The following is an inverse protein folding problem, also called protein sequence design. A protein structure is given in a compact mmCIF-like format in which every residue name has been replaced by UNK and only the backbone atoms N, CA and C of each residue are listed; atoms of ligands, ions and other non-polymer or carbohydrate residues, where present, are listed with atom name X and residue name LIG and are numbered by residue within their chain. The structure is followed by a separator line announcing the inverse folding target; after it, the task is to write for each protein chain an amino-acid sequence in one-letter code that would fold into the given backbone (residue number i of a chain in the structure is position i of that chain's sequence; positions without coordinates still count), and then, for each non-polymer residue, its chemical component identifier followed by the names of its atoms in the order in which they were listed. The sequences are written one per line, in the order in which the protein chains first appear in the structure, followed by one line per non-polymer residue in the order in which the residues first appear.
data_IF_095375836234
#
_entry.id   IF_095375836234
#
_cell.length_a   1.000
_cell.length_b   1.000
_cell.length_c   1.000
_cell.angle_alpha   90.00
_cell.angle_beta   90.00
_cell.angle_gamma   90.00
#
_symmetry.space_group_name_H-M   'P 1'
#
loop_
_entity.id
_entity.type
_entity.pdbx_description
1 polymer ?
#
# COMPACT_ATOMS: atom_id res chain seq x y z
N UNK A 1 -14.49 32.30 1.33
CA UNK A 1 -14.24 31.17 2.34
C UNK A 1 -12.73 31.14 2.79
N UNK A 2 -12.26 30.93 3.64
CA UNK A 2 -10.93 31.30 3.89
C UNK A 2 -10.41 29.39 4.34
N UNK A 3 -9.00 29.19 3.99
CA UNK A 3 -8.14 27.75 4.96
C UNK A 3 -8.52 27.84 6.23
N UNK A 4 -8.75 28.54 6.76
CA UNK A 4 -8.71 28.80 8.53
C UNK A 4 -10.01 27.95 8.97
N UNK A 5 -11.70 29.09 8.25
CA UNK A 5 -12.94 27.75 8.31
C UNK A 5 -12.66 26.71 7.68
N UNK A 6 -11.70 26.06 6.71
CA UNK A 6 -12.03 24.76 6.63
C UNK A 6 -10.97 24.08 7.66
N UNK A 7 -10.21 24.22 7.91
CA UNK A 7 -9.33 23.84 9.28
C UNK A 7 -9.84 23.48 10.69
N UNK A 8 -10.58 24.81 11.05
CA UNK A 8 -11.50 24.77 12.36
C UNK A 8 -12.74 23.57 12.10
N UNK A 9 -12.90 23.41 10.98
CA UNK A 9 -14.36 22.22 10.50
C UNK A 9 -13.37 20.82 10.64
N UNK A 10 -12.47 21.03 10.24
CA UNK A 10 -11.80 19.52 10.43
C UNK A 10 -10.68 19.10 11.33
N UNK A 11 -10.97 19.73 12.71
CA UNK A 11 -10.44 19.75 14.02
C UNK A 11 -10.24 18.62 14.07
N UNK A 12 -11.13 17.53 14.53
CA UNK A 12 -11.06 16.07 14.95
C UNK A 12 -11.73 15.38 13.89
N UNK A 13 -11.29 14.58 13.41
CA UNK A 13 -11.34 13.52 11.97
C UNK A 13 -11.51 12.36 12.44
N UNK A 14 -12.55 11.52 11.95
CA UNK A 14 -12.63 10.33 11.67
C UNK A 14 -12.42 10.01 10.30
N UNK A 15 -11.44 8.88 9.42
CA UNK A 15 -11.94 8.47 8.29
C UNK A 15 -11.77 7.04 8.37
N UNK A 16 -12.73 6.72 8.24
CA UNK A 16 -12.98 5.42 7.47
C UNK A 16 -12.82 4.83 5.92
N UNK A 17 -11.64 4.01 6.05
CA UNK A 17 -11.29 3.51 4.78
C UNK A 17 -12.25 2.02 4.50
N UNK A 18 -11.81 1.51 2.80
CA UNK A 18 -13.00 0.54 2.08
C UNK A 18 -12.66 -1.26 2.76
N UNK A 19 -11.73 -1.00 3.60
CA UNK A 19 -11.47 -2.55 3.91
C UNK A 19 -13.17 -2.93 4.63
N UNK A 20 -12.95 -4.57 4.56
CA UNK A 20 -14.50 -5.08 5.56
C UNK A 20 -14.04 -4.52 7.01
N UNK A 21 -15.78 -5.01 7.33
CA UNK A 21 -16.20 -5.06 8.74
C UNK A 21 -17.10 -3.89 8.97
N UNK A 22 -17.59 -3.90 10.31
CA UNK A 22 -18.48 -2.88 10.81
C UNK A 22 -18.13 -1.42 11.21
N UNK A 23 -18.90 -0.62 10.00
CA UNK A 23 -18.89 0.91 10.97
C UNK A 23 -19.78 1.56 11.17
N UNK A 24 -19.48 2.92 11.81
CA UNK A 24 -20.45 3.98 12.39
C UNK A 24 -19.75 5.18 12.39
N UNK A 25 -20.87 5.78 11.92
CA UNK A 25 -20.41 7.76 12.54
C UNK A 25 -19.11 7.38 13.18
N UNK A 26 -18.32 8.80 13.58
CA UNK A 26 -17.98 9.71 14.79
C UNK A 26 -18.50 9.92 15.77
N UNK A 27 -18.97 9.71 17.04
CA UNK A 27 -20.00 10.29 18.00
C UNK A 27 -19.34 11.64 17.86
N UNK A 28 -17.96 12.30 17.58
CA UNK A 28 -17.68 13.92 17.55
C UNK A 28 -16.76 14.02 16.60
N UNK A 29 -16.77 15.47 16.01
CA UNK A 29 -16.00 15.76 15.23
C UNK A 29 -16.64 15.14 13.80
N UNK A 30 -15.46 15.54 12.41
CA UNK A 30 -16.02 15.14 11.47
C UNK A 30 -15.62 13.52 10.77
N UNK A 31 -16.87 12.80 10.24
CA UNK A 31 -16.70 11.37 9.38
C UNK A 31 -16.22 11.74 8.34
N UNK A 32 -14.99 11.15 7.30
CA UNK A 32 -14.61 11.31 6.11
C UNK A 32 -14.78 9.83 5.63
N UNK A 33 -15.41 9.80 4.21
CA UNK A 33 -15.39 8.45 3.81
C UNK A 33 -14.99 8.21 2.29
N UNK A 34 -14.84 7.13 1.98
CA UNK A 34 -14.38 7.08 0.27
C UNK A 34 -15.39 5.94 -0.56
N UNK A 35 -15.64 6.58 -1.93
CA UNK A 35 -16.19 5.71 -3.00
C UNK A 35 -17.10 4.70 -2.37
N UNK A 36 -16.68 3.05 -1.89
CA UNK A 36 -18.35 2.21 -1.45
C UNK A 36 -18.59 2.38 -0.04
N UNK A 37 -17.94 3.25 0.69
CA UNK A 37 -18.48 3.45 1.57
C UNK A 37 -18.89 4.84 2.16
N UNK A 38 -20.55 4.86 1.87
CA UNK A 38 -21.36 6.15 1.96
C UNK A 38 -21.79 6.17 3.11
N UNK A 39 -21.83 7.66 3.69
CA UNK A 39 -23.02 8.15 4.61
C UNK A 39 -23.44 9.20 4.29
N UNK A 40 -24.72 10.00 4.08
CA UNK A 40 -25.54 11.27 4.50
C UNK A 40 -24.54 12.26 5.15
N UNK A 41 -23.84 11.85 6.43
CA UNK A 41 -23.74 12.75 7.09
C UNK A 41 -22.20 12.69 7.42
N UNK A 42 -21.94 11.52 6.33
CA UNK A 42 -20.18 12.06 6.19
C UNK A 42 -19.66 12.77 5.20
N UNK A 43 -18.34 13.41 5.31
CA UNK A 43 -18.07 14.12 3.99
C UNK A 43 -17.39 12.72 3.11
N UNK A 44 -18.03 12.75 2.18
CA UNK A 44 -17.44 12.22 0.99
C UNK A 44 -16.60 12.19 -0.08
N UNK A 45 -15.51 11.49 0.39
CA UNK A 45 -14.44 12.30 -0.88
C UNK A 45 -14.66 10.29 -2.23
N UNK A 46 -14.93 11.24 -3.16
CA UNK A 46 -14.53 10.22 -4.98
C UNK A 46 -13.46 10.45 -5.62
N UNK A 47 -12.74 9.40 -6.12
CA UNK A 47 -12.29 9.11 -7.40
C UNK A 47 -12.95 8.76 -9.08
N UNK A 48 -13.16 9.66 -9.65
CA UNK A 48 -13.88 9.81 -10.95
C UNK A 48 -12.52 9.18 -12.03
N UNK A 49 -12.21 8.20 -11.24
CA UNK A 49 -10.68 8.10 -12.20
C UNK A 49 -11.54 6.93 -13.37
N UNK A 50 -12.38 5.96 -13.16
CA UNK A 50 -13.11 4.97 -13.92
C UNK A 50 -13.66 5.64 -15.26
N UNK A 51 -13.74 7.01 -15.16
CA UNK A 51 -14.48 8.21 -16.57
C UNK A 51 -13.38 8.48 -17.16
N UNK A 52 -12.43 9.35 -16.06
CA UNK A 52 -11.06 10.20 -17.29
C UNK A 52 -10.22 10.18 -15.81
N UNK A 53 -8.60 9.61 -16.69
CA UNK A 53 -7.70 9.43 -15.34
C UNK A 53 -6.80 10.82 -14.71
N UNK A 54 -7.91 11.85 -15.54
CA UNK A 54 -7.02 13.70 -14.81
C UNK A 54 -8.25 13.88 -14.45
N UNK A 55 -9.62 13.25 -14.01
CA UNK A 55 -10.47 14.06 -13.12
C UNK A 55 -9.75 14.44 -11.66
N UNK A 56 -9.75 15.40 -11.39
CA UNK A 56 -9.63 15.48 -9.59
C UNK A 56 -10.46 15.20 -8.86
N UNK A 57 -10.32 15.00 -7.47
CA UNK A 57 -11.15 14.27 -6.78
C UNK A 57 -11.99 15.12 -6.39
N UNK A 58 -13.37 14.54 -5.89
CA UNK A 58 -14.48 14.89 -5.53
C UNK A 58 -14.93 15.14 -4.00
N UNK A 59 -15.58 16.26 -3.49
CA UNK A 59 -16.04 16.12 -2.33
C UNK A 59 -16.95 16.56 -1.96
N UNK A 60 -18.27 15.54 -1.06
CA UNK A 60 -19.64 15.98 -0.82
C UNK A 60 -19.54 15.92 0.59
N UNK A 61 -20.77 16.72 0.57
CA UNK A 61 -21.41 16.89 2.15
C UNK A 61 -20.26 17.57 3.39
N UNK A 62 -20.06 18.72 2.66
CA UNK A 62 -19.56 19.37 3.38
C UNK A 62 -19.95 20.77 3.13
N UNK A 63 -19.75 22.45 3.06
CA UNK A 63 -19.85 23.53 3.25
C UNK A 63 -18.62 23.94 2.05
N UNK A 64 -17.74 23.45 2.16
CA UNK A 64 -16.25 23.61 2.04
C UNK A 64 -15.88 22.78 0.88
N UNK A 65 -16.89 21.91 -0.22
CA UNK A 65 -16.21 21.24 -1.07
C UNK A 65 -14.96 21.69 -2.03
N UNK A 66 -15.14 22.76 -2.42
CA UNK A 66 -14.68 23.62 -3.96
C UNK A 66 -12.70 23.71 -3.07
N UNK A 67 -12.96 24.14 -1.32
CA UNK A 67 -11.41 24.21 -0.80
C UNK A 67 -10.84 22.96 -0.56
N UNK A 68 -11.57 22.03 -0.14
CA UNK A 68 -11.49 20.08 0.41
C UNK A 68 -10.96 19.99 -0.89
N UNK A 69 -11.63 20.05 -2.27
CA UNK A 69 -10.73 19.70 -3.55
C UNK A 69 -9.12 19.60 -3.58
N UNK A 70 -9.41 21.21 -3.64
CA UNK A 70 -7.98 22.00 -4.17
C UNK A 70 -7.16 21.70 -3.16
N UNK A 71 -7.03 21.78 -1.97
CA UNK A 71 -6.19 20.92 -0.90
C UNK A 71 -5.88 19.74 -0.95
N UNK A 72 -6.64 18.97 -1.31
CA UNK A 72 -6.64 17.33 -1.56
C UNK A 72 -6.00 17.37 -3.04
N UNK A 73 -6.23 17.94 -3.76
CA UNK A 73 -5.18 17.61 -5.15
C UNK A 73 -4.03 18.35 -5.06
N UNK A 74 -3.76 19.55 -4.61
CA UNK A 74 -2.30 19.74 -4.54
C UNK A 74 -1.76 18.52 -3.27
N UNK A 75 -2.24 17.80 -2.37
CA UNK A 75 -1.50 16.94 -1.62
C UNK A 75 -1.34 15.82 -2.56
N UNK A 76 -2.19 15.50 -3.38
CA UNK A 76 -1.90 13.86 -4.44
C UNK A 76 -1.02 14.83 -5.54
N UNK A 77 -1.10 15.65 -6.18
CA UNK A 77 0.24 16.00 -6.91
C UNK A 77 1.77 16.07 -6.54
N UNK A 78 1.75 16.52 -5.01
CA UNK A 78 3.33 16.19 -4.27
C UNK A 78 3.99 14.99 -3.79
N UNK A 79 2.39 13.81 -3.67
CA UNK A 79 2.56 12.58 -3.48
C UNK A 79 2.80 11.51 -4.36
N UNK A 80 2.86 11.84 -5.47
CA UNK A 80 3.02 11.14 -6.78
C UNK A 80 4.21 11.05 -7.15
N UNK A 81 5.02 11.85 -6.87
CA UNK A 81 6.57 11.56 -7.16
C UNK A 81 6.96 10.88 -6.44
N UNK A 82 6.59 10.81 -5.15
CA UNK A 82 7.06 10.71 -3.59
C UNK A 82 6.82 8.29 -3.60
N UNK A 83 5.51 8.22 -4.29
CA UNK A 83 5.34 7.11 -4.19
C UNK A 83 5.55 6.16 -5.71
N UNK A 84 5.74 6.97 -6.92
CA UNK A 84 5.51 6.94 -8.46
C UNK A 84 4.95 6.14 -8.98
N UNK A 85 3.46 6.85 -8.49
CA UNK A 85 2.53 6.15 -9.43
C UNK A 85 0.84 7.25 -8.69
N UNK A 86 0.32 7.77 -9.38
CA UNK A 86 -1.10 8.35 -8.45
C UNK A 86 -1.35 8.17 -6.97
N UNK A 87 -1.49 8.72 -6.26
CA UNK A 87 -1.65 8.27 -4.96
C UNK A 87 -3.38 8.00 -4.49
N UNK A 88 -3.63 7.15 -3.70
CA UNK A 88 -4.77 6.78 -3.03
C UNK A 88 -5.59 7.55 -2.65
N UNK A 89 -7.15 7.88 -2.71
CA UNK A 89 -7.91 8.72 -1.76
C UNK A 89 -7.38 8.88 -0.29
N UNK A 90 -7.31 7.76 0.14
CA UNK A 90 -6.98 7.13 1.64
C UNK A 90 -5.55 7.61 1.95
N UNK A 91 -4.63 7.24 1.27
CA UNK A 91 -3.15 8.20 1.71
C UNK A 91 -3.68 9.98 1.51
N UNK A 92 -3.58 10.42 0.38
CA UNK A 92 -3.98 11.67 0.48
C UNK A 92 -4.68 12.61 1.41
N UNK A 93 -5.85 11.98 1.73
CA UNK A 93 -6.33 12.35 2.87
C UNK A 93 -6.30 12.21 4.33
N UNK A 94 -4.90 11.24 4.35
CA UNK A 94 -5.07 11.11 5.94
C UNK A 94 -3.34 11.95 5.82
N UNK A 95 -2.27 12.19 4.74
CA UNK A 95 -1.76 13.20 4.84
C UNK A 95 -1.80 14.52 5.22
N UNK A 96 -3.25 14.99 4.07
CA UNK A 96 -3.92 16.51 4.18
C UNK A 96 -4.26 16.70 5.68
N UNK A 97 -5.51 15.68 6.83
CA UNK A 97 -5.41 15.68 7.59
C UNK A 97 -4.87 15.73 8.80
N UNK A 98 -3.32 14.84 8.67
CA UNK A 98 -2.34 14.71 9.45
C UNK A 98 -1.55 16.68 10.02
N UNK A 99 -1.30 17.46 8.73
CA UNK A 99 -1.12 18.43 9.27
C UNK A 99 -1.89 19.38 9.05
N UNK A 100 -3.38 19.52 9.56
CA UNK A 100 -4.38 20.87 9.68
C UNK A 100 -4.83 20.21 10.87
N UNK A 101 -5.81 18.92 10.80
CA UNK A 101 -6.58 18.25 12.25
C UNK A 101 -5.41 18.02 13.45
N UNK A 102 -6.28 18.62 14.18
CA UNK A 102 -5.66 18.54 15.81
C UNK A 102 -5.53 16.94 16.67
N UNK A 103 -6.72 16.16 15.61
CA UNK A 103 -6.81 14.76 16.05
C UNK A 103 -7.35 13.83 14.93
N UNK A 104 -6.84 12.76 14.22
CA UNK A 104 -7.35 12.32 13.87
C UNK A 104 -7.18 10.44 13.96
N UNK A 105 -8.21 9.96 13.68
CA UNK A 105 -8.45 8.34 13.97
C UNK A 105 -8.79 7.99 11.90
N UNK A 106 -7.54 6.52 12.18
CA UNK A 106 -8.25 6.18 11.24
C UNK A 106 -8.37 4.38 11.54
N UNK A 107 -9.73 3.94 10.38
CA UNK A 107 -10.40 2.88 10.91
C UNK A 107 -10.41 1.94 9.41
N UNK A 108 -10.43 0.94 9.08
CA UNK A 108 -10.85 0.29 7.90
C UNK A 108 -9.75 0.46 6.39
N UNK A 109 -8.72 0.83 7.23
CA UNK A 109 -7.72 1.20 6.28
C UNK A 109 -6.43 0.08 6.73
N UNK A 110 -6.24 -0.24 5.52
CA UNK A 110 -4.31 -0.89 5.78
C UNK A 110 -3.44 -0.70 4.94
N UNK A 111 -4.03 0.01 3.53
CA UNK A 111 -3.18 0.25 2.93
C UNK A 111 -2.30 -0.90 2.45
N UNK A 112 -3.12 -2.28 2.66
CA UNK A 112 -2.39 -3.11 1.98
C UNK A 112 -3.66 -4.51 1.57
N UNK A 113 -4.31 -3.95 0.54
CA UNK A 113 -5.46 -4.81 0.19
C UNK A 113 -4.79 -6.20 -0.34
N UNK A 114 -5.61 -7.11 -0.26
CA UNK A 114 -5.13 -8.80 -0.69
C UNK A 114 -4.87 -8.83 -1.72
N UNK A 115 -3.63 -9.25 -2.75
CA UNK A 115 -3.48 -9.49 -3.90
C UNK A 115 -3.54 -11.02 -4.65
N UNK A 116 -3.80 -11.91 -3.75
CA UNK A 116 -4.11 -13.40 -3.90
C UNK A 116 -5.34 -13.66 -4.84
N UNK A 117 -5.59 -13.80 -5.96
CA UNK A 117 -6.66 -14.20 -6.43
C UNK A 117 -7.35 -15.33 -5.68
N UNK A 118 -8.93 -14.69 -6.26
CA UNK A 118 -9.70 -16.16 -5.79
C UNK A 118 -10.54 -16.57 -7.43
N UNK A 119 -10.62 -17.61 -6.87
CA UNK A 119 -11.08 -18.23 -8.59
C UNK A 119 -12.49 -17.34 -9.03
N UNK A 120 -12.90 -16.73 -8.27
CA UNK A 120 -14.57 -16.06 -8.37
C UNK A 120 -13.98 -14.49 -8.02
N UNK A 121 -12.64 -13.78 -8.11
CA UNK A 121 -12.69 -12.33 -7.98
C UNK A 121 -13.35 -11.29 -9.42
N UNK A 122 -13.83 -10.40 -8.74
CA UNK A 122 -14.63 -9.22 -9.57
C UNK A 122 -12.87 -8.69 -10.18
N UNK A 123 -12.93 -8.90 -11.49
CA UNK A 123 -11.81 -8.09 -11.97
C UNK A 123 -11.58 -6.58 -11.88
N UNK A 124 -12.60 -5.85 -11.56
CA UNK A 124 -12.82 -4.63 -10.91
C UNK A 124 -12.13 -4.38 -9.61
N UNK A 125 -12.30 -5.47 -8.69
CA UNK A 125 -11.61 -5.46 -7.08
C UNK A 125 -10.25 -5.44 -7.46
N UNK A 126 -9.94 -6.66 -8.63
CA UNK A 126 -8.19 -7.06 -8.74
C UNK A 126 -7.64 -5.62 -9.45
N UNK A 127 -8.27 -5.35 -10.38
CA UNK A 127 -7.98 -3.87 -10.90
C UNK A 127 -7.47 -2.59 -9.73
N UNK A 128 -8.29 -2.65 -9.23
CA UNK A 128 -8.31 -1.24 -8.04
C UNK A 128 -6.85 -2.04 -6.84
N UNK A 129 -6.57 -3.08 -6.42
CA UNK A 129 -5.26 -3.35 -5.88
C UNK A 129 -4.55 -3.73 -6.25
N UNK A 130 -4.57 -3.33 -7.49
CA UNK A 130 -3.17 -3.27 -8.81
C UNK A 130 -2.78 -2.22 -8.87
N UNK A 131 -3.52 -1.11 -8.53
CA UNK A 131 -3.36 0.24 -9.28
C UNK A 131 -2.40 1.33 -8.52
N UNK A 132 -2.07 0.88 -7.18
CA UNK A 132 -1.56 1.27 -6.15
C UNK A 132 -0.24 1.14 -5.51
N UNK A 133 0.76 1.79 -5.39
CA UNK A 133 1.90 1.36 -4.65
C UNK A 133 1.39 1.46 -3.21
N UNK A 134 0.95 -0.07 -3.14
CA UNK A 134 0.60 0.62 -1.77
C UNK A 134 1.93 -0.04 -0.68
N UNK A 135 2.87 -0.82 -1.20
CA UNK A 135 4.22 -0.51 -0.31
C UNK A 135 4.98 0.98 -0.15
N UNK A 136 4.90 1.77 -1.56
CA UNK A 136 4.80 2.92 -1.07
C UNK A 136 4.24 4.18 -0.48
N UNK A 137 3.04 3.45 -0.27
CA UNK A 137 2.32 4.57 0.37
C UNK A 137 1.91 3.95 1.48
N UNK A 138 2.30 2.75 2.08
CA UNK A 138 2.60 2.47 3.29
C UNK A 138 3.64 2.76 3.92
N UNK A 139 5.01 3.03 3.22
CA UNK A 139 6.26 3.75 3.96
C UNK A 139 5.76 5.62 3.92
N UNK A 140 5.30 6.24 3.05
CA UNK A 140 5.07 6.99 3.94
C UNK A 140 3.72 7.45 4.92
N UNK A 141 3.03 6.86 4.71
CA UNK A 141 1.86 6.72 6.35
C UNK A 141 2.82 6.41 7.27
N UNK A 142 3.78 5.60 7.63
CA UNK A 142 4.36 4.90 8.38
C UNK A 142 5.29 6.49 9.19
N UNK A 143 5.74 6.90 7.78
CA UNK A 143 6.36 8.12 8.05
C UNK A 143 5.35 8.84 9.23
N UNK A 144 3.99 9.30 8.28
CA UNK A 144 3.78 10.64 9.28
C UNK A 144 2.96 10.05 10.48
N UNK A 145 2.14 8.35 10.61
CA UNK A 145 1.44 8.40 11.88
C UNK A 145 2.50 7.82 13.02
N UNK A 146 4.34 8.38 12.79
CA UNK A 146 5.33 8.09 14.16
C UNK A 146 5.88 9.68 14.19
N UNK A 147 5.33 10.56 13.01
CA UNK A 147 6.01 12.26 13.43
C UNK A 147 4.82 13.05 13.96
N UNK A 148 3.28 12.06 13.43
CA UNK A 148 2.12 13.26 14.10
C UNK A 148 1.13 12.32 15.10
N UNK A 149 1.93 12.14 16.25
CA UNK A 149 1.24 11.68 17.46
C UNK A 149 -0.13 11.68 17.87
N UNK A 150 -0.82 12.74 17.53
CA UNK A 150 -2.42 12.77 17.44
C UNK A 150 -3.21 12.10 16.19
N UNK A 151 -1.98 11.59 15.20
CA UNK A 151 -2.72 10.33 14.46
C UNK A 151 -3.35 8.62 15.07
N UNK A 152 -4.21 8.64 15.21
CA UNK A 152 -4.44 7.06 15.62
C UNK A 152 -4.81 6.20 14.68
N UNK A 153 -3.88 5.23 14.00
CA UNK A 153 -3.67 4.41 13.05
C UNK A 153 -3.33 2.64 13.08
N UNK A 154 -4.12 1.89 14.17
CA UNK A 154 -3.95 0.80 14.19
C UNK A 154 -3.53 0.13 13.43
N UNK A 155 -4.78 0.05 12.11
CA UNK A 155 -4.68 -0.78 11.33
C UNK A 155 -3.75 -1.13 10.33
N UNK A 156 -2.99 0.01 10.50
CA UNK A 156 -1.38 0.69 9.56
C UNK A 156 -0.21 -0.73 10.23
N UNK A 157 -0.30 -0.92 11.08
CA UNK A 157 0.58 -1.93 12.16
C UNK A 157 0.43 -3.14 11.57
N UNK A 158 1.44 -3.56 10.90
CA UNK A 158 1.09 -5.67 11.07
C UNK A 158 1.98 -6.35 12.04
N UNK A 159 1.47 -7.59 11.52
CA UNK A 159 2.45 -8.61 12.95
C UNK A 159 3.01 -9.44 11.37
N UNK A 160 4.42 -10.17 12.49
CA UNK A 160 5.21 -10.91 11.38
C UNK A 160 4.31 -11.73 11.07
N UNK A 161 5.15 -12.59 10.14
CA UNK A 161 4.51 -13.98 9.63
C UNK A 161 5.43 -15.02 10.20
N UNK A 162 4.88 -15.72 11.39
CA UNK A 162 6.33 -16.40 11.53
C UNK A 162 5.87 -18.01 11.34
N UNK A 163 6.72 -18.82 11.30
CA UNK A 163 6.44 -20.28 10.82
C UNK A 163 7.81 -20.40 11.31
N UNK A 164 7.33 -21.67 12.69
CA UNK A 164 8.86 -22.29 13.30
C UNK A 164 8.90 -23.54 12.65
N UNK A 165 8.14 -23.99 11.56
CA UNK A 165 8.68 -25.22 11.11
C UNK A 165 9.51 -25.17 9.80
N UNK A 166 10.12 -23.77 9.09
CA UNK A 166 10.68 -23.24 7.95
C UNK A 166 11.99 -23.41 8.45
N UNK A 167 13.12 -24.40 8.08
CA UNK A 167 14.27 -24.35 8.07
C UNK A 167 15.02 -23.40 7.35
N UNK A 168 16.19 -22.27 8.17
CA UNK A 168 16.72 -21.42 7.64
C UNK A 168 17.70 -22.10 6.48
N UNK A 169 17.45 -21.51 5.05
CA UNK A 169 18.37 -21.52 4.18
C UNK A 169 19.67 -21.16 4.23
N UNK A 170 21.11 -20.91 4.90
CA UNK A 170 21.56 -20.20 5.40
C UNK A 170 22.17 -18.79 4.17
N UNK A 171 22.67 -19.70 3.19
CA UNK A 171 23.05 -18.90 2.10
C UNK A 171 21.57 -18.18 0.84
N UNK A 172 20.65 -18.28 1.48
CA UNK A 172 19.73 -17.95 0.59
C UNK A 172 19.02 -16.03 0.79
N UNK A 173 19.48 -14.98 -0.12
CA UNK A 173 19.01 -13.44 0.30
C UNK A 173 17.74 -13.68 -1.06
N UNK A 174 16.76 -13.70 -0.41
CA UNK A 174 15.32 -13.43 -0.82
C UNK A 174 15.42 -11.90 -1.45
N UNK A 175 15.86 -11.10 -1.38
CA UNK A 175 15.82 -10.10 -2.40
C UNK A 175 16.96 -10.18 -3.82
N UNK A 176 17.95 -10.94 -3.64
CA UNK A 176 18.32 -11.62 -4.90
C UNK A 176 17.33 -12.05 -6.04
N UNK A 177 16.84 -12.73 -5.42
CA UNK A 177 15.43 -13.64 -5.98
C UNK A 177 14.59 -12.96 -6.57
N UNK A 178 13.98 -12.29 -5.56
CA UNK A 178 12.96 -11.32 -5.84
C UNK A 178 13.20 -9.95 -7.16
N UNK A 179 14.30 -9.31 -7.01
CA UNK A 179 14.34 -7.88 -7.81
C UNK A 179 15.41 -8.79 -8.83
N UNK A 180 16.44 -9.92 -9.21
CA UNK A 180 16.87 -10.06 -9.99
C UNK A 180 18.13 -9.77 -10.23
N UNK A 181 18.14 -9.37 -11.52
CA UNK A 181 19.85 -8.46 -12.08
C UNK A 181 20.14 -7.47 -11.11
N UNK A 182 19.47 -6.60 -11.01
CA UNK A 182 19.22 -5.10 -10.36
C UNK A 182 20.56 -5.05 -9.32
N UNK A 183 20.95 -5.95 -8.56
CA UNK A 183 21.86 -6.10 -7.95
C UNK A 183 23.26 -6.75 -8.52
N UNK A 184 23.44 -7.36 -8.98
CA UNK A 184 24.51 -8.14 -9.51
C UNK A 184 25.04 -9.26 -9.09
N UNK A 185 24.43 -9.45 -8.32
CA UNK A 185 24.78 -10.68 -7.09
C UNK A 185 24.77 -12.11 -7.72
N UNK A 186 25.56 -13.10 -7.42
CA UNK A 186 26.13 -14.43 -8.29
C UNK A 186 24.80 -15.54 -7.76
N UNK A 187 24.69 -16.40 -9.05
CA UNK A 187 23.44 -17.51 -8.57
C UNK A 187 23.84 -18.66 -7.53
N UNK A 188 23.39 -18.37 -6.69
CA UNK A 188 22.69 -19.38 -5.28
C UNK A 188 22.74 -21.16 -5.94
N UNK A 189 23.15 -21.94 -4.94
CA UNK A 189 23.61 -23.10 -5.31
C UNK A 189 22.16 -24.43 -5.59
N UNK A 190 21.04 -23.46 -5.45
CA UNK A 190 19.51 -23.93 -5.02
C UNK A 190 19.19 -23.83 -6.60
N UNK A 191 17.94 -24.79 -7.21
CA UNK A 191 17.70 -25.20 -8.16
C UNK A 191 16.58 -24.23 -8.22
N UNK A 192 16.26 -22.77 -8.25
CA UNK A 192 15.58 -21.55 -7.67
C UNK A 192 15.78 -20.76 -8.67
N UNK A 193 14.42 -19.98 -9.53
CA UNK A 193 15.26 -19.29 -10.89
C UNK A 193 14.93 -17.69 -10.03
N UNK A 194 15.74 -16.74 -10.73
CA UNK A 194 15.17 -15.17 -10.67
C UNK A 194 13.79 -15.24 -11.29
N UNK A 195 13.07 -13.98 -10.08
CA UNK A 195 11.64 -13.62 -11.14
C UNK A 195 11.83 -12.94 -12.09
N UNK A 196 11.33 -13.21 -13.11
CA UNK A 196 11.09 -12.31 -14.46
C UNK A 196 10.26 -11.63 -13.87
N UNK A 197 10.26 -10.07 -14.36
CA UNK A 197 9.31 -9.16 -14.01
C UNK A 197 8.97 -8.63 -15.41
N UNK A 198 8.40 -9.43 -16.23
CA UNK A 198 7.84 -9.31 -17.42
C UNK A 198 6.45 -9.35 -17.16
N UNK A 199 5.74 -8.90 -18.36
CA UNK A 199 4.63 -9.33 -18.55
C UNK A 199 3.66 -10.38 -19.24
N UNK A 200 4.60 -10.97 -19.89
CA UNK A 200 4.68 -12.57 -20.84
C UNK A 200 5.21 -13.77 -19.91
N UNK A 201 4.34 -14.75 -19.80
CA UNK A 201 4.84 -15.78 -18.84
C UNK A 201 6.26 -16.29 -19.24
N UNK A 202 7.09 -16.44 -18.01
CA UNK A 202 8.26 -16.84 -18.35
C UNK A 202 8.34 -18.32 -18.80
N UNK A 203 9.28 -18.86 -19.67
CA UNK A 203 9.75 -20.13 -20.22
C UNK A 203 9.94 -21.20 -18.70
N UNK A 204 10.54 -20.70 -17.86
CA UNK A 204 11.42 -21.30 -16.31
C UNK A 204 9.73 -21.38 -15.44
N UNK A 205 8.36 -21.02 -15.93
CA UNK A 205 7.38 -20.86 -15.06
C UNK A 205 7.31 -21.65 -13.57
N UNK A 206 7.55 -22.96 -13.67
CA UNK A 206 7.21 -24.15 -13.02
C UNK A 206 8.52 -23.54 -11.81
N UNK A 207 9.85 -23.46 -12.54
CA UNK A 207 10.67 -23.00 -11.33
C UNK A 207 10.59 -21.47 -10.48
N UNK A 208 9.90 -20.26 -11.60
CA UNK A 208 9.90 -19.04 -10.60
C UNK A 208 8.71 -19.37 -9.67
N UNK A 209 7.76 -20.09 -9.72
CA UNK A 209 6.09 -20.40 -9.05
C UNK A 209 7.26 -20.89 -8.00
N UNK A 210 8.04 -22.13 -8.05
CA UNK A 210 8.96 -22.52 -6.59
C UNK A 210 9.61 -21.76 -5.76
N UNK A 211 10.73 -20.63 -6.54
CA UNK A 211 10.55 -19.55 -6.02
C UNK A 211 9.85 -18.63 -5.22
N UNK A 212 8.63 -18.05 -5.75
CA UNK A 212 7.91 -17.06 -5.41
C UNK A 212 7.12 -18.18 -4.06
N UNK A 213 6.92 -19.54 -4.37
CA UNK A 213 6.77 -20.55 -3.15
C UNK A 213 7.74 -20.64 -1.70
N UNK A 214 8.94 -20.72 -1.64
CA UNK A 214 9.96 -20.38 -1.01
C UNK A 214 10.48 -18.74 0.07
N UNK A 215 9.94 -18.06 -1.20
CA UNK A 215 10.29 -16.87 -0.50
C UNK A 215 9.29 -16.50 0.33
N UNK A 216 8.01 -16.62 0.28
CA UNK A 216 6.93 -16.48 0.77
C UNK A 216 6.86 -17.45 2.12
N UNK A 217 7.02 -18.60 2.21
CA UNK A 217 7.08 -18.89 3.61
C UNK A 217 8.45 -18.84 3.98
N UNK A 218 9.69 -18.24 3.57
CA UNK A 218 10.82 -17.25 4.30
C UNK A 218 10.34 -17.09 5.81
N UNK A 219 10.69 -17.37 6.74
CA UNK A 219 10.41 -16.46 8.33
C UNK A 219 10.49 -14.75 8.20
N UNK A 220 9.50 -13.78 8.45
CA UNK A 220 9.75 -12.54 8.39
C UNK A 220 11.35 -12.23 9.12
N UNK A 221 12.03 -12.52 9.62
CA UNK A 221 13.69 -12.99 10.38
C UNK A 221 14.27 -12.30 9.43
N UNK A 222 14.33 -13.47 8.30
CA UNK A 222 14.83 -13.70 7.27
C UNK A 222 15.33 -12.26 6.29
N UNK A 223 13.30 -12.24 6.20
CA UNK A 223 13.45 -11.27 5.21
C UNK A 223 13.78 -9.39 6.02
N UNK A 224 13.90 -9.67 7.96
CA UNK A 224 14.25 -8.10 8.13
C UNK A 224 16.32 -8.33 8.19
N UNK A 225 16.31 -9.35 8.24
CA UNK A 225 18.21 -9.45 8.65
C UNK A 225 18.46 -9.28 7.01
N UNK A 226 18.12 -9.42 6.01
CA UNK A 226 18.31 -9.17 4.70
C UNK A 226 18.48 -7.95 4.00
N UNK A 227 16.94 -6.79 4.71
CA UNK A 227 16.29 -6.17 4.06
C UNK A 227 17.16 -4.98 4.67
N UNK A 228 17.45 -3.37 3.79
CA UNK A 228 17.63 -2.42 3.57
C UNK A 228 17.06 -1.15 3.51
N UNK A 229 17.04 -0.20 2.94
CA UNK A 229 15.97 0.76 2.73
C UNK A 229 16.42 0.83 1.12
N UNK A 230 16.87 0.56 0.31
CA UNK A 230 17.44 0.74 -0.91
C UNK A 230 16.48 -0.38 -1.62
N UNK A 231 16.80 -2.13 -0.94
CA UNK A 231 16.07 -3.01 -1.33
C UNK A 231 14.52 -3.13 -1.39
N UNK A 232 13.81 -2.34 -0.13
CA UNK A 232 12.75 -2.17 0.33
C UNK A 232 12.10 -1.03 -1.21
N UNK A 233 12.66 -0.07 -1.19
CA UNK A 233 12.54 1.54 -2.35
C UNK A 233 12.31 0.54 -3.80
N UNK A 234 13.24 -0.68 -4.25
CA UNK A 234 13.45 -0.66 -5.27
C UNK A 234 12.05 -2.18 -5.63
N UNK A 235 11.68 -2.72 -4.51
CA UNK A 235 10.40 -4.11 -4.72
C UNK A 235 9.48 -3.08 -5.08
N UNK A 236 9.13 -1.99 -4.69
CA UNK A 236 7.88 -1.31 -4.09
C UNK A 236 7.03 -1.35 -5.60
N UNK A 237 8.18 -1.15 -6.87
CA UNK A 237 7.77 -1.31 -8.26
C UNK A 237 7.07 -2.84 -8.82
N UNK A 238 7.04 -3.71 -7.73
CA UNK A 238 6.84 -5.05 -8.24
C UNK A 238 5.46 -6.03 -7.87
N UNK A 239 5.30 -4.63 -7.30
CA UNK A 239 3.43 -5.11 -6.61
C UNK A 239 2.36 -4.14 -7.14
N UNK A 240 2.37 -3.38 -8.42
CA UNK A 240 1.66 -3.30 -9.06
C UNK A 240 1.79 -2.35 -10.52
N UNK A 241 0.70 -2.13 -11.34
CA UNK A 241 0.61 -1.60 -12.64
C UNK A 241 0.67 -0.15 -12.53
N UNK A 242 1.84 -0.02 -13.10
CA UNK A 242 2.46 1.18 -13.39
C UNK A 242 1.65 1.72 -14.67
N UNK A 243 0.85 3.26 -14.67
CA UNK A 243 0.30 3.91 -15.45
C UNK A 243 1.42 3.72 -16.75
N UNK A 244 0.86 3.58 -17.95
CA UNK A 244 1.14 3.09 -19.04
C UNK A 244 2.57 2.33 -19.17
N UNK A 245 2.51 1.00 -18.51
CA UNK A 245 3.23 0.04 -19.16
C UNK A 245 2.28 -0.50 -19.79
N UNK A 246 2.89 -1.71 -20.36
CA UNK A 246 2.38 -2.31 -21.48
C UNK A 246 2.11 -3.88 -21.16
N UNK A 247 1.75 -3.90 -19.62
CA UNK A 247 1.45 -5.04 -18.98
C UNK A 247 1.58 -5.33 -17.41
N UNK A 248 0.71 -5.60 -17.05
CA UNK A 248 0.84 -6.44 -15.78
C UNK A 248 1.92 -7.35 -15.14
N UNK A 249 2.94 -7.28 -14.12
CA UNK A 249 3.68 -8.63 -14.62
C UNK A 249 2.92 -9.83 -14.20
N UNK A 250 3.27 -10.61 -15.19
CA UNK A 250 3.06 -12.21 -14.95
C UNK A 250 2.30 -12.68 -13.49
N UNK A 251 3.19 -12.89 -13.11
CA UNK A 251 3.18 -13.08 -11.21
C UNK A 251 1.16 -12.25 -10.97
N UNK A 252 1.36 -11.26 -11.26
CA UNK A 252 -0.22 -10.53 -10.65
C UNK A 252 -0.64 -11.09 -11.22
N UNK A 253 -0.81 -12.00 -12.27
CA UNK A 253 -1.48 -12.06 -13.64
C UNK A 253 -2.43 -13.94 -13.03
N UNK A 254 -1.28 -14.19 -13.07
CA UNK A 254 -1.04 -15.83 -12.39
C UNK A 254 -1.73 -16.11 -11.16
N UNK A 255 -2.98 -16.71 -11.27
CA UNK A 255 -3.52 -17.67 -9.91
C UNK A 255 -3.04 -18.03 -8.54
N UNK A 256 -1.83 -18.80 -9.30
CA UNK A 256 -1.14 -19.85 -8.29
C UNK A 256 0.14 -18.61 -7.64
N UNK A 257 0.48 -17.98 -8.84
CA UNK A 257 1.92 -17.08 -8.24
C UNK A 257 1.34 -16.03 -6.92
N UNK A 258 0.35 -15.37 -7.64
CA UNK A 258 -0.36 -14.36 -6.68
C UNK A 258 -0.65 -14.32 -5.18
N UNK A 259 -1.11 -16.24 -5.04
CA UNK A 259 -0.69 -16.12 -3.68
C UNK A 259 0.35 -16.09 -3.05
N UNK A 260 1.89 -16.63 -3.69
CA UNK A 260 3.10 -16.11 -2.61
C UNK A 260 3.26 -14.56 -2.64
N UNK A 261 3.01 -14.01 -3.51
CA UNK A 261 3.47 -12.48 -4.04
C UNK A 261 2.45 -12.07 -3.01
N UNK A 262 1.39 -12.15 -2.53
CA UNK A 262 0.54 -11.58 -1.34
C UNK A 262 1.40 -11.67 0.00
N UNK A 263 2.00 -12.85 0.22
CA UNK A 263 2.64 -13.30 1.37
C UNK A 263 4.05 -12.39 1.22
N UNK A 264 4.95 -12.34 0.54
CA UNK A 264 5.95 -11.67 -0.28
C UNK A 264 5.70 -10.12 0.30
N UNK A 265 4.44 -10.03 -0.11
CA UNK A 265 4.53 -8.10 0.32
C UNK A 265 4.55 -8.22 1.88
N UNK A 266 3.54 -9.01 2.26
CA UNK A 266 3.69 -8.99 3.84
C UNK A 266 4.51 -8.87 4.29
N UNK A 267 5.84 -9.70 4.12
CA UNK A 267 6.82 -9.70 5.00
C UNK A 267 7.40 -7.97 4.35
N UNK A 268 7.84 -7.30 3.33
CA UNK A 268 8.48 -6.44 2.68
C UNK A 268 7.70 -5.25 3.60
N UNK A 269 6.20 -5.22 3.54
CA UNK A 269 5.54 -4.36 4.38
C UNK A 269 5.92 -4.52 5.84
N UNK A 270 6.29 -5.27 6.24
CA UNK A 270 6.80 -5.80 7.66
C UNK A 270 7.92 -4.97 8.31
N UNK A 271 9.28 -5.27 6.93
CA UNK A 271 10.26 -4.45 7.23
C UNK A 271 10.79 -3.36 7.03
N UNK A 272 9.57 -2.59 6.22
CA UNK A 272 9.38 -1.44 6.21
C UNK A 272 8.67 -0.77 7.23
N UNK A 273 8.34 -1.39 7.74
CA UNK A 273 7.30 -1.20 9.34
C UNK A 273 8.44 -0.94 10.23
N UNK A 274 9.26 -1.80 10.53
CA UNK A 274 10.68 -2.24 11.68
C UNK A 274 11.66 -1.03 11.01
N UNK A 275 11.99 -0.99 10.13
CA UNK A 275 12.70 0.17 9.74
C UNK A 275 13.02 1.52 10.10
N UNK A 276 11.36 1.58 9.71
CA UNK A 276 10.41 2.97 9.97
C UNK A 276 11.01 3.15 11.67
N UNK A 277 10.57 1.73 12.48
CA UNK A 277 10.81 2.00 14.13
C UNK A 277 11.93 2.85 14.66
N UNK A 278 12.74 1.50 13.92
CA UNK A 278 14.45 2.16 14.07
C UNK A 278 15.22 3.26 13.95
N UNK A 279 14.45 3.95 12.30
CA UNK A 279 15.13 5.18 12.53
C UNK A 279 14.11 6.32 13.35
N UNK A 280 13.10 6.05 14.12
CA UNK A 280 12.92 6.88 15.22
C UNK A 280 13.61 6.94 16.55
N UNK A 281 14.01 6.01 16.69
CA UNK A 281 15.62 5.40 17.45
C UNK A 281 16.79 5.92 17.99
N UNK A 282 16.92 6.44 16.67
CA UNK A 282 18.34 7.39 16.90
C UNK A 282 18.23 8.37 16.29
#
# INVERSE_FOLDING_TARGET
MSLEQLYDSIEYVTIIGNAEGDWALAPAGKTITFNTTYHEDAIHIRADHLSAPNKPLSVENTEHNGLFEEVLNTVAQSLEKRVNCAPSIGLVTAVMTAMVSKSVKLRRMTLLPNLAQIESTDELKRQRCLKYNWLGERRIALGIALTHPHMNWPDLYLKPKIDFTVTPHKDLNPFELLVGDIFGIEQNALDLARIQHQSTMPTDYQKQVNTLKTLANLDTQYWLATSNKDYLLECEGFFYNKQNDNGSHWYLKDFKASQYIDDIRHHLAYCQQILAFKALTV
#
